data_IF_735026323497
#
_entry.id   IF_735026323497
#
_cell.length_a   1.000
_cell.length_b   1.000
_cell.length_c   1.000
_cell.angle_alpha   90.00
_cell.angle_beta   90.00
_cell.angle_gamma   90.00
#
_symmetry.space_group_name_H-M   'P 1'
#
loop_
_entity.id
_entity.type
_entity.pdbx_description
1 polymer ?
#
# COMPACT_ATOMS: atom_id res chain seq x y z
N UNK A 1 4.86 16.95 -13.27
CA UNK A 1 4.33 15.21 -13.50
C UNK A 1 4.69 13.70 -14.08
N UNK A 2 6.50 13.63 -13.93
CA UNK A 2 6.96 12.42 -14.42
C UNK A 2 7.10 11.80 -13.69
N UNK A 3 7.55 12.22 -12.45
CA UNK A 3 7.50 11.39 -11.27
C UNK A 3 6.83 10.36 -10.69
N UNK A 4 5.53 10.86 -11.05
CA UNK A 4 4.18 10.75 -9.86
C UNK A 4 4.36 9.15 -11.20
N UNK A 5 4.12 9.35 -12.29
CA UNK A 5 3.83 8.22 -13.05
C UNK A 5 4.59 6.77 -13.23
N UNK A 6 6.07 7.42 -12.89
CA UNK A 6 7.00 6.51 -12.45
C UNK A 6 6.65 5.35 -11.00
N UNK A 7 6.75 5.95 -10.04
CA UNK A 7 6.16 5.19 -8.72
C UNK A 7 4.87 4.56 -8.93
N UNK A 8 3.92 5.34 -9.64
CA UNK A 8 2.95 4.53 -10.16
C UNK A 8 2.69 3.48 -10.72
N UNK A 9 3.44 3.31 -11.78
CA UNK A 9 3.58 2.25 -12.67
C UNK A 9 4.66 1.29 -11.37
N UNK A 10 5.41 1.57 -10.98
CA UNK A 10 6.93 0.44 -10.27
C UNK A 10 5.76 -0.24 -9.23
N UNK A 11 4.93 0.41 -8.88
CA UNK A 11 3.72 -0.14 -7.51
C UNK A 11 3.04 -1.08 -8.23
N UNK A 12 2.14 -0.88 -9.52
CA UNK A 12 1.29 -1.71 -10.23
C UNK A 12 2.06 -2.99 -10.70
N UNK A 13 3.57 -3.01 -10.85
CA UNK A 13 4.22 -3.90 -11.43
C UNK A 13 4.60 -4.56 -10.93
N UNK A 14 4.78 -4.36 -9.50
CA UNK A 14 5.18 -4.90 -7.96
C UNK A 14 3.60 -5.63 -7.81
N UNK A 15 3.16 -5.11 -7.27
CA UNK A 15 1.41 -5.87 -7.36
C UNK A 15 1.40 -7.15 -8.60
N UNK A 16 1.18 -6.82 -10.02
CA UNK A 16 1.09 -8.00 -10.95
C UNK A 16 1.88 -8.94 -10.90
N UNK A 17 3.19 -9.02 -10.46
CA UNK A 17 4.42 -9.86 -10.67
C UNK A 17 3.65 -10.55 -9.00
N UNK A 18 3.33 -9.56 -8.23
CA UNK A 18 3.01 -10.97 -6.35
C UNK A 18 1.74 -11.58 -7.26
N UNK A 19 0.90 -11.21 -7.97
CA UNK A 19 -0.48 -11.97 -7.94
C UNK A 19 -0.11 -12.84 -9.11
N UNK A 20 0.48 -12.63 -9.98
CA UNK A 20 1.57 -13.39 -10.83
C UNK A 20 1.64 -15.06 -10.09
N UNK A 21 2.42 -14.39 -9.40
CA UNK A 21 3.48 -15.48 -8.42
C UNK A 21 2.57 -16.43 -7.46
N UNK A 22 1.49 -16.22 -7.41
CA UNK A 22 0.62 -16.68 -6.36
C UNK A 22 0.97 -16.04 -5.21
N UNK A 23 1.81 -15.21 -4.54
CA UNK A 23 2.10 -14.31 -3.17
C UNK A 23 1.23 -13.96 -2.38
N UNK A 24 -0.15 -13.50 -3.29
CA UNK A 24 -1.13 -12.53 -2.87
C UNK A 24 -2.25 -12.84 -4.00
N UNK A 25 -3.54 -11.70 -3.26
CA UNK A 25 -4.23 -11.54 -4.26
C UNK A 25 -4.63 -9.98 -4.26
N UNK A 26 -4.79 -9.75 -5.44
CA UNK A 26 -4.96 -8.02 -5.08
C UNK A 26 -6.33 -7.49 -5.76
N UNK A 27 -6.94 -8.04 -6.76
CA UNK A 27 -8.03 -8.22 -7.74
C UNK A 27 -7.66 -7.39 -8.87
N UNK A 28 -7.56 -5.68 -8.53
CA UNK A 28 -7.10 -5.02 -9.69
C UNK A 28 -5.97 -3.93 -9.03
N UNK A 29 -4.72 -4.12 -9.36
CA UNK A 29 -3.68 -3.93 -9.24
C UNK A 29 -3.27 -2.66 -9.38
N UNK A 30 -4.19 -1.62 -10.07
CA UNK A 30 -4.50 -0.16 -10.44
C UNK A 30 -5.20 -0.14 -9.52
N UNK A 31 -6.19 -0.24 -8.75
CA UNK A 31 -7.24 0.08 -8.14
C UNK A 31 -6.35 0.12 -6.71
N UNK A 32 -5.88 -0.93 -6.28
CA UNK A 32 -5.29 -1.35 -5.09
C UNK A 32 -3.67 -0.36 -5.28
N UNK A 33 -3.10 -0.28 -6.27
CA UNK A 33 -2.07 0.73 -6.08
C UNK A 33 -2.69 2.22 -5.75
N UNK A 34 -3.10 2.75 -5.99
CA UNK A 34 -4.36 3.77 -6.07
C UNK A 34 -4.39 4.01 -4.50
N UNK A 35 -5.16 3.22 -3.94
CA UNK A 35 -5.52 2.62 -2.73
C UNK A 35 -4.21 3.30 -1.55
N UNK A 36 -3.18 2.30 -2.14
CA UNK A 36 -1.88 3.09 -1.02
C UNK A 36 -1.23 3.83 -1.14
N UNK A 37 -1.19 4.81 -2.57
CA UNK A 37 -0.25 6.04 -2.91
C UNK A 37 -1.64 7.05 -2.17
N UNK A 38 -2.53 6.68 -1.77
CA UNK A 38 -3.78 7.46 -1.64
C UNK A 38 -3.20 7.67 -0.07
N UNK A 39 -3.33 6.42 0.72
CA UNK A 39 -2.93 6.09 1.63
C UNK A 39 -1.62 7.32 2.36
N UNK A 40 -1.17 6.70 1.53
CA UNK A 40 0.77 7.59 1.92
C UNK A 40 0.63 8.96 1.36
N UNK A 41 -0.40 9.70 0.50
CA UNK A 41 -0.13 11.06 0.57
C UNK A 41 -1.18 11.42 1.66
N UNK A 42 -2.47 10.74 2.01
CA UNK A 42 -3.47 11.15 2.88
C UNK A 42 -2.27 11.25 4.08
N UNK A 43 -1.42 10.54 5.00
CA UNK A 43 -0.72 10.63 6.06
C UNK A 43 0.24 11.71 5.99
N UNK A 44 0.91 12.60 5.02
CA UNK A 44 1.90 13.63 5.01
C UNK A 44 0.78 15.07 5.33
N UNK A 45 -0.40 14.83 5.48
CA UNK A 45 -1.38 15.94 5.56
C UNK A 45 -1.70 15.85 7.22
N UNK A 46 -1.75 14.89 8.30
CA UNK A 46 -2.22 14.64 9.67
C UNK A 46 -0.59 13.89 10.34
N UNK A 47 0.36 13.57 9.89
CA UNK A 47 1.14 13.03 10.52
C UNK A 47 1.93 14.04 11.06
N UNK A 48 2.51 13.68 12.78
CA UNK A 48 2.62 14.93 14.05
C UNK A 48 3.70 13.91 14.34
N UNK A 49 5.28 14.35 14.35
CA UNK A 49 6.15 13.54 15.27
C UNK A 49 6.00 13.32 16.96
N UNK A 50 5.23 14.08 17.18
CA UNK A 50 5.31 14.58 18.40
C UNK A 50 3.89 14.10 18.85
N UNK A 51 2.77 13.49 18.30
CA UNK A 51 1.14 13.27 18.33
C UNK A 51 0.99 11.73 18.87
N UNK A 52 0.00 11.10 18.55
CA UNK A 52 -0.79 10.37 19.10
C UNK A 52 -0.20 8.98 18.93
N UNK A 53 0.93 8.80 17.33
CA UNK A 53 1.50 7.47 17.34
C UNK A 53 3.08 7.90 16.57
N UNK A 54 3.86 7.01 17.06
CA UNK A 54 5.01 7.43 16.08
C UNK A 54 5.11 7.39 14.78
N UNK A 55 6.16 7.95 13.93
CA UNK A 55 6.55 7.24 12.66
C UNK A 55 6.60 5.84 12.31
N UNK A 56 7.33 5.34 12.84
CA UNK A 56 6.81 3.12 13.13
C UNK A 56 5.62 2.88 13.24
N UNK A 57 5.02 3.42 14.34
CA UNK A 57 3.54 2.41 14.52
C UNK A 57 2.63 3.18 13.32
N UNK A 58 2.71 4.14 12.91
CA UNK A 58 2.00 4.57 11.38
C UNK A 58 2.19 3.79 10.53
N UNK A 59 3.48 3.79 10.26
CA UNK A 59 4.63 2.44 9.13
C UNK A 59 3.31 0.81 9.24
N UNK A 60 3.74 0.51 10.71
CA UNK A 60 3.23 -0.97 11.29
C UNK A 60 1.59 -1.05 10.25
N UNK A 61 1.04 0.29 11.08
CA UNK A 61 -0.50 -0.31 10.92
C UNK A 61 -0.59 -0.27 9.15
N UNK A 62 -0.34 0.95 8.28
CA UNK A 62 -0.33 0.74 7.17
C UNK A 62 0.53 -0.66 6.17
N UNK A 63 1.27 -1.11 6.90
CA UNK A 63 2.00 -2.07 6.04
C UNK A 63 0.89 -3.46 6.45
N UNK A 64 0.49 -3.41 7.76
CA UNK A 64 -0.74 -4.67 7.71
C UNK A 64 -2.25 -4.18 7.40
N UNK A 65 -2.16 -3.12 7.09
CA UNK A 65 -4.12 -2.89 6.33
C UNK A 65 -3.61 -3.29 4.86
N UNK A 66 -2.34 -2.79 4.26
CA UNK A 66 -2.01 -3.21 3.14
C UNK A 66 -1.70 -4.46 2.86
N UNK A 67 -1.05 -5.10 3.65
CA UNK A 67 -1.04 -7.13 3.07
C UNK A 67 -1.76 -7.28 3.56
N UNK A 68 -2.73 -7.35 4.78
CA UNK A 68 -3.95 -7.75 4.99
C UNK A 68 -5.17 -7.90 3.99
N UNK A 69 -5.39 -6.93 3.52
CA UNK A 69 -6.35 -6.82 2.48
C UNK A 69 -5.71 -7.07 0.77
N UNK A 70 -4.17 -7.76 1.09
CA UNK A 70 -4.12 -7.99 -0.26
C UNK A 70 -3.55 -9.89 -0.13
N UNK A 71 -3.36 -10.32 1.28
CA UNK A 71 -3.56 -11.45 1.33
C UNK A 71 -4.61 -12.63 1.56
N UNK A 72 -6.13 -11.56 1.36
CA UNK A 72 -7.45 -12.10 1.49
C UNK A 72 -7.62 -13.00 3.33
N UNK A 73 -8.73 -13.07 3.83
CA UNK A 73 -8.58 -13.94 4.70
C UNK A 73 -7.88 -15.34 4.01
N UNK A 74 -7.32 -15.71 5.44
CA UNK A 74 -6.15 -17.07 5.02
C UNK A 74 -7.74 -18.21 5.32
N UNK A 75 -7.88 -18.54 4.00
CA UNK A 75 -8.67 -19.61 4.28
C UNK A 75 -8.41 -20.89 5.14
N UNK A 76 -8.94 -21.12 6.02
CA UNK A 76 -8.85 -21.97 7.24
C UNK A 76 -7.46 -23.25 7.04
#
# INVERSE_FOLDING_TARGET
>A
VTLRRRYERRLIDILDQGEAAGLFRCGDARVAAYGILSMLTGVCTWFRPHGRLSKEQVIAIYSDQVLGGLLGPREP
#
